data_IF_989916176894
#
_entry.id   IF_989916176894
#
_cell.length_a   1.000
_cell.length_b   1.000
_cell.length_c   1.000
_cell.angle_alpha   90.00
_cell.angle_beta   90.00
_cell.angle_gamma   90.00
#
_symmetry.space_group_name_H-M   'P 1'
#
loop_
_entity.id
_entity.type
_entity.pdbx_description
1 polymer ?
#
# COMPACT_ATOMS: atom_id res chain seq x y z
N UNK A 1 29.17 52.16 -33.85
CA UNK A 1 29.41 50.73 -33.71
C UNK A 1 30.27 50.40 -32.41
N UNK A 2 28.83 50.11 -31.23
CA UNK A 2 29.46 50.47 -29.86
C UNK A 2 29.64 48.91 -28.93
N UNK A 3 30.17 49.16 -28.27
CA UNK A 3 30.43 47.71 -27.03
C UNK A 3 29.08 46.99 -26.38
N UNK A 4 29.00 45.67 -26.92
CA UNK A 4 27.78 45.10 -26.15
C UNK A 4 28.06 43.61 -25.54
N UNK A 5 29.73 43.52 -25.25
CA UNK A 5 29.95 42.33 -24.87
C UNK A 5 30.68 42.28 -23.34
N UNK A 6 30.86 43.07 -22.94
CA UNK A 6 31.09 43.35 -21.30
C UNK A 6 30.40 42.83 -19.76
N UNK A 7 29.00 42.72 -20.74
CA UNK A 7 28.13 42.45 -19.27
C UNK A 7 27.57 41.70 -18.77
N UNK A 8 28.18 40.34 -19.42
CA UNK A 8 27.89 39.08 -19.04
C UNK A 8 28.75 38.28 -18.65
N UNK A 9 30.15 38.66 -18.14
CA UNK A 9 31.09 37.79 -17.04
C UNK A 9 31.14 38.20 -16.07
N UNK A 10 30.41 39.07 -15.51
CA UNK A 10 30.36 39.61 -13.85
C UNK A 10 29.10 39.20 -13.01
N UNK A 11 27.70 38.84 -13.88
CA UNK A 11 26.58 38.14 -13.22
C UNK A 11 26.78 36.85 -12.95
N UNK A 12 27.75 35.87 -12.93
CA UNK A 12 27.63 34.78 -12.55
C UNK A 12 27.92 34.16 -11.36
N UNK A 13 28.80 34.86 -10.94
CA UNK A 13 29.43 34.38 -9.83
C UNK A 13 28.55 34.81 -8.13
N UNK A 14 27.66 36.06 -8.67
CA UNK A 14 27.16 36.62 -7.37
C UNK A 14 25.91 35.83 -7.23
N UNK A 15 25.59 34.53 -8.16
CA UNK A 15 24.10 34.02 -8.42
C UNK A 15 24.80 32.75 -7.38
N UNK A 16 25.86 32.10 -7.33
CA UNK A 16 26.00 31.10 -6.63
C UNK A 16 26.16 31.24 -5.36
N UNK A 17 26.87 32.46 -5.30
CA UNK A 17 27.01 32.86 -2.97
C UNK A 17 25.42 32.49 -2.73
N UNK A 18 24.38 33.75 -3.17
CA UNK A 18 23.26 33.17 -3.31
C UNK A 18 22.71 32.32 -2.64
N UNK A 19 22.72 30.99 -3.75
CA UNK A 19 22.73 30.06 -3.46
C UNK A 19 23.19 29.06 -2.35
N UNK A 20 24.38 29.14 -2.27
CA UNK A 20 25.02 28.80 -1.41
C UNK A 20 24.51 28.81 0.25
N UNK A 21 24.28 30.23 0.65
CA UNK A 21 23.82 30.55 1.87
C UNK A 21 22.47 29.98 2.10
N UNK A 22 21.56 29.43 1.37
CA UNK A 22 20.18 28.50 1.28
C UNK A 22 20.70 27.63 2.08
N UNK A 23 22.20 27.09 1.92
CA UNK A 23 22.05 25.68 2.22
C UNK A 23 22.78 25.56 3.44
N UNK A 24 23.16 26.59 4.17
CA UNK A 24 23.81 26.49 5.63
C UNK A 24 22.66 26.87 6.74
N UNK A 25 21.15 27.56 6.37
CA UNK A 25 20.21 27.54 7.39
C UNK A 25 19.74 26.04 7.57
N UNK A 26 20.40 25.87 9.20
CA UNK A 26 19.25 25.17 9.80
C UNK A 26 18.19 24.89 9.90
N UNK A 27 17.53 23.49 8.82
CA UNK A 27 15.93 23.92 9.04
C UNK A 27 15.51 23.39 10.26
N UNK A 28 15.09 24.22 11.39
CA UNK A 28 14.33 23.84 12.78
C UNK A 28 13.97 22.32 12.67
N UNK A 29 14.36 21.38 12.78
CA UNK A 29 13.59 20.21 13.48
C UNK A 29 12.24 20.30 13.17
N UNK A 30 11.36 20.26 12.48
CA UNK A 30 9.99 20.10 12.48
C UNK A 30 9.62 19.58 13.97
N UNK A 31 9.70 19.78 14.82
CA UNK A 31 8.98 19.43 16.15
C UNK A 31 7.73 19.21 16.20
N UNK A 32 7.51 17.68 15.99
CA UNK A 32 5.47 17.28 15.96
C UNK A 32 5.10 17.75 17.11
N UNK A 33 4.65 18.70 17.36
CA UNK A 33 3.73 19.04 18.99
C UNK A 33 2.91 18.11 18.92
N UNK A 34 2.88 17.12 19.73
CA UNK A 34 1.66 16.20 19.80
C UNK A 34 0.77 16.72 20.39
N UNK A 35 -0.64 17.30 20.21
CA UNK A 35 -1.68 17.60 21.11
C UNK A 35 -2.00 16.36 21.96
N UNK A 36 -2.46 16.37 23.28
CA UNK A 36 -3.35 15.12 23.79
C UNK A 36 -4.50 16.05 24.43
N UNK A 37 -5.64 15.33 23.87
CA UNK A 37 -6.99 15.87 24.61
C UNK A 37 -8.02 14.40 24.79
N UNK A 38 -9.08 14.67 25.79
CA UNK A 38 -10.00 13.60 26.38
C UNK A 38 -11.05 14.20 25.47
N UNK A 39 -12.15 13.15 25.41
CA UNK A 39 -13.25 13.15 24.93
C UNK A 39 -14.02 12.82 26.24
N UNK A 40 -16.05 13.09 25.48
CA UNK A 40 -16.65 13.14 26.61
C UNK A 40 -16.86 11.63 27.04
N UNK A 41 -16.11 11.12 26.51
CA UNK A 41 -16.16 9.18 26.97
C UNK A 41 -15.08 8.97 27.86
N UNK A 42 -14.09 10.09 28.03
CA UNK A 42 -12.62 9.88 28.71
C UNK A 42 -12.08 9.05 27.98
N UNK A 43 -12.01 9.16 26.55
CA UNK A 43 -11.02 8.62 25.81
C UNK A 43 -9.76 9.71 25.38
N UNK A 44 -8.79 9.29 25.64
CA UNK A 44 -7.32 10.57 25.62
C UNK A 44 -7.01 10.03 23.67
N UNK A 45 -7.22 10.83 23.22
CA UNK A 45 -6.87 10.98 21.85
C UNK A 45 -5.25 11.89 21.39
N UNK A 46 -3.99 11.69 20.67
CA UNK A 46 -3.46 12.14 20.08
C UNK A 46 -3.50 12.65 18.65
N UNK A 47 -3.08 13.78 18.27
CA UNK A 47 -3.01 14.04 17.52
C UNK A 47 -1.81 14.96 17.05
N UNK A 48 -0.67 15.00 15.98
CA UNK A 48 0.22 16.17 15.41
C UNK A 48 -0.60 17.75 15.15
N UNK A 49 -1.91 18.03 14.75
CA UNK A 49 -2.65 19.05 14.46
C UNK A 49 -3.59 19.38 15.10
N UNK A 50 -2.96 20.48 15.68
CA UNK A 50 -4.46 20.95 16.30
C UNK A 50 -5.76 21.50 15.79
N UNK A 51 -5.46 21.93 14.84
CA UNK A 51 -6.69 22.18 13.76
C UNK A 51 -7.45 21.26 13.28
N UNK A 52 -6.78 19.57 13.57
CA UNK A 52 -7.66 18.38 13.76
C UNK A 52 -8.79 18.78 15.00
N UNK A 53 -8.22 18.97 15.95
CA UNK A 53 -9.27 18.83 17.08
C UNK A 53 -10.78 19.51 17.15
N UNK A 54 -11.25 18.60 17.77
CA UNK A 54 -13.25 19.03 17.26
C UNK A 54 -13.10 20.86 18.62
N UNK A 55 -13.76 22.12 18.21
CA UNK A 55 -13.71 23.07 18.65
C UNK A 55 -14.10 23.42 20.23
N UNK A 56 -14.85 22.26 20.75
CA UNK A 56 -15.33 22.20 22.01
C UNK A 56 -14.18 21.26 23.15
N UNK A 57 -13.14 20.87 22.50
CA UNK A 57 -12.15 20.51 22.93
C UNK A 57 -10.38 20.88 22.66
N UNK A 58 -10.53 22.07 22.10
CA UNK A 58 -9.45 23.14 21.64
C UNK A 58 -8.83 23.86 22.84
N UNK A 59 -9.52 23.84 23.97
CA UNK A 59 -9.13 24.78 25.17
C UNK A 59 -8.78 23.59 26.32
N UNK A 60 -8.93 22.29 26.11
CA UNK A 60 -8.40 21.51 27.03
C UNK A 60 -7.28 20.68 26.71
N UNK A 61 -6.85 20.68 25.48
CA UNK A 61 -5.54 20.09 25.20
C UNK A 61 -4.44 20.49 25.70
N UNK A 62 -3.55 19.70 25.81
CA UNK A 62 -2.30 19.86 26.40
C UNK A 62 -1.39 19.45 25.44
N UNK A 63 -0.48 20.06 25.13
CA UNK A 63 1.17 20.24 24.59
C UNK A 63 2.12 19.37 25.19
N UNK A 64 2.19 18.14 24.93
CA UNK A 64 3.16 16.55 24.87
C UNK A 64 4.30 16.91 24.58
N UNK A 65 5.48 17.58 24.71
CA UNK A 65 6.48 17.39 24.34
C UNK A 65 7.37 16.74 23.98
N UNK A 66 7.25 15.48 24.61
CA UNK A 66 7.67 13.84 24.53
C UNK A 66 6.19 13.26 23.53
N UNK A 67 6.21 12.60 23.17
CA UNK A 67 5.04 11.20 22.83
C UNK A 67 5.65 10.55 24.28
N UNK A 68 4.17 10.48 24.98
CA UNK A 68 4.82 9.25 26.09
C UNK A 68 5.23 7.65 25.12
N UNK A 69 6.42 7.34 25.26
CA UNK A 69 6.66 6.15 25.10
C UNK A 69 5.93 5.27 24.67
N UNK A 70 5.09 5.15 23.60
CA UNK A 70 3.76 3.89 23.37
C UNK A 70 4.17 2.31 24.04
N UNK A 71 3.43 2.66 25.43
CA UNK A 71 3.75 1.39 25.96
C UNK A 71 3.96 0.16 25.11
N UNK A 72 5.40 -0.40 24.81
CA UNK A 72 5.68 -1.56 23.12
C UNK A 72 4.47 -2.20 23.83
N UNK A 73 3.58 -2.37 22.96
CA UNK A 73 2.25 -3.15 22.84
C UNK A 73 2.49 -4.50 23.72
N UNK A 74 2.76 -4.90 24.81
CA UNK A 74 3.06 -5.83 25.67
C UNK A 74 2.90 -6.80 24.88
N UNK A 75 3.86 -7.71 24.29
CA UNK A 75 3.59 -9.33 23.59
C UNK A 75 3.21 -10.24 24.77
N UNK A 76 1.89 -10.02 24.58
CA UNK A 76 1.01 -10.60 25.35
C UNK A 76 1.95 -11.81 25.32
N UNK A 77 2.52 -12.44 26.17
CA UNK A 77 3.18 -13.54 26.74
C UNK A 77 1.74 -14.61 27.09
N UNK A 78 1.20 -15.19 25.73
CA UNK A 78 0.62 -16.61 26.24
C UNK A 78 0.64 -17.21 27.48
N UNK A 79 0.23 -17.29 28.71
CA UNK A 79 1.03 -18.09 29.61
C UNK A 79 0.74 -19.11 28.66
N UNK A 80 2.75 -19.76 29.03
CA UNK A 80 2.55 -20.80 28.45
C UNK A 80 1.46 -21.88 29.01
N UNK A 81 0.43 -22.94 28.12
CA UNK A 81 -0.53 -23.58 28.36
C UNK A 81 0.99 -24.66 28.52
N UNK A 82 0.56 -24.80 29.99
CA UNK A 82 1.70 -26.31 30.54
C UNK A 82 0.22 -27.25 30.47
N UNK A 83 -0.05 -27.89 28.87
CA UNK A 83 -0.50 -28.90 28.40
C UNK A 83 0.77 -29.78 28.45
N UNK A 84 0.59 -30.31 30.24
CA UNK A 84 1.26 -31.81 30.93
C UNK A 84 0.53 -32.69 30.04
N UNK A 85 0.60 -33.19 28.86
CA UNK A 85 0.39 -34.58 28.10
C UNK A 85 0.92 -35.71 28.98
N UNK A 86 -0.10 -36.24 30.01
CA UNK A 86 0.02 -37.32 30.56
C UNK A 86 -0.34 -38.50 29.99
N UNK A 87 1.10 -39.44 29.58
CA UNK A 87 0.49 -40.57 29.14
C UNK A 87 -0.18 -41.15 27.72
N UNK A 88 0.84 -40.96 26.85
CA UNK A 88 0.54 -41.35 26.21
C UNK A 88 2.10 -43.28 25.68
N UNK A 89 1.24 -44.44 25.90
CA UNK A 89 2.38 -45.18 26.26
C UNK A 89 2.69 -45.42 24.31
N UNK A 90 3.59 -45.93 24.44
CA UNK A 90 4.65 -46.42 23.03
C UNK A 90 3.82 -47.69 22.65
N UNK A 91 2.69 -47.15 21.78
CA UNK A 91 2.26 -48.71 21.07
C UNK A 91 2.61 -48.21 19.69
N UNK A 92 3.98 -49.03 19.90
CA UNK A 92 4.53 -49.91 18.46
C UNK A 92 3.72 -50.97 17.71
N UNK A 93 3.56 -50.30 16.65
CA UNK A 93 2.75 -50.87 15.53
C UNK A 93 3.44 -50.48 14.13
N UNK A 94 3.44 -51.50 13.26
CA UNK A 94 4.88 -52.34 12.49
C UNK A 94 4.77 -51.56 10.69
N UNK A 95 6.47 -51.37 10.84
CA UNK A 95 7.03 -51.48 9.34
C UNK A 95 5.61 -52.37 8.56
N UNK A 96 5.20 -51.26 7.77
CA UNK A 96 4.42 -52.10 6.29
C UNK A 96 4.48 -50.98 5.22
N UNK A 97 5.68 -51.46 4.59
CA UNK A 97 6.42 -51.00 3.55
C UNK A 97 5.11 -51.63 2.24
N UNK A 98 4.04 -50.53 1.32
CA UNK A 98 3.88 -50.66 0.21
C UNK A 98 3.16 -49.60 -0.36
N UNK A 99 3.74 -49.03 -1.74
CA UNK A 99 3.00 -48.77 -2.86
C UNK A 99 1.94 -47.36 -2.41
N UNK A 100 2.60 -46.76 -3.80
CA UNK A 100 1.74 -45.25 -3.90
C UNK A 100 2.30 -44.52 -5.31
N UNK A 101 3.11 -44.74 -6.34
CA UNK A 101 3.20 -44.17 -7.53
C UNK A 101 2.70 -43.04 -7.62
N UNK A 102 3.14 -41.76 -7.81
CA UNK A 102 2.38 -40.59 -8.29
C UNK A 102 1.41 -40.67 -9.45
N UNK A 103 0.31 -40.59 -9.93
CA UNK A 103 0.16 -40.44 -11.60
C UNK A 103 0.98 -39.58 -12.99
N UNK A 104 1.31 -39.84 -13.89
CA UNK A 104 1.88 -39.06 -14.52
C UNK A 104 0.57 -38.13 -15.10
N UNK A 105 0.88 -36.87 -15.14
CA UNK A 105 -0.22 -35.96 -15.77
C UNK A 105 0.07 -35.76 -16.70
N UNK A 106 -0.43 -36.01 -17.87
CA UNK A 106 -0.37 -35.81 -19.03
C UNK A 106 -0.93 -34.38 -19.57
N UNK A 107 -0.36 -33.75 -20.26
CA UNK A 107 -0.31 -32.75 -21.68
C UNK A 107 -2.03 -32.64 -21.38
N UNK A 108 -1.97 -30.94 -21.08
CA UNK A 108 -3.52 -30.12 -21.50
C UNK A 108 -2.97 -29.22 -22.45
N UNK A 109 -2.38 -29.51 -23.98
CA UNK A 109 -2.13 -28.51 -24.42
C UNK A 109 -3.38 -27.70 -25.65
N UNK A 110 -3.54 -27.10 -24.66
CA UNK A 110 -5.05 -26.03 -24.88
C UNK A 110 -4.28 -24.64 -25.77
N UNK A 111 -4.09 -25.30 -27.06
CA UNK A 111 -4.00 -23.91 -28.03
C UNK A 111 -4.95 -22.91 -27.99
N UNK A 112 -4.99 -21.66 -27.38
CA UNK A 112 -6.09 -20.84 -27.55
C UNK A 112 -5.50 -19.39 -28.34
N UNK A 113 -5.66 -20.14 -29.70
CA UNK A 113 -5.85 -19.11 -31.03
C UNK A 113 -6.75 -18.02 -30.43
N UNK A 114 -6.25 -16.93 -30.29
CA UNK A 114 -6.88 -15.58 -29.88
C UNK A 114 -6.60 -14.61 -31.65
N UNK A 115 -8.03 -14.83 -32.31
CA UNK A 115 -8.26 -13.89 -33.25
C UNK A 115 -8.17 -12.78 -33.12
N UNK A 116 -7.41 -11.90 -34.04
CA UNK A 116 -7.88 -10.57 -34.28
C UNK A 116 -8.82 -10.49 -35.21
N UNK A 117 -9.96 -9.52 -34.58
CA UNK A 117 -10.32 -8.60 -35.13
C UNK A 117 -11.82 -8.17 -34.27
N UNK A 118 -11.72 -6.60 -34.31
CA UNK A 118 -11.56 -5.55 -35.59
C UNK A 118 -12.12 -4.05 -34.68
N UNK A 119 -12.19 -3.52 -35.68
CA UNK A 119 -13.05 -2.23 -35.54
C UNK A 119 -13.21 -0.68 -34.41
N UNK A 120 -12.32 -0.18 -34.63
CA UNK A 120 -12.47 1.48 -34.65
C UNK A 120 -13.65 1.92 -34.75
N UNK A 121 -14.64 2.40 -33.91
CA UNK A 121 -15.47 2.90 -34.49
C UNK A 121 -15.83 4.09 -33.35
N UNK A 122 -15.82 5.16 -34.80
CA UNK A 122 -15.88 6.47 -34.01
C UNK A 122 -17.32 6.56 -34.72
N UNK A 123 -18.12 6.82 -32.64
CA UNK A 123 -19.80 7.32 -32.88
C UNK A 123 -19.91 8.31 -32.15
N UNK A 124 -20.18 9.41 -33.26
CA UNK A 124 -20.88 10.66 -33.15
C UNK A 124 -22.61 10.50 -32.11
N UNK A 125 -22.05 11.96 -31.05
CA UNK A 125 -22.78 12.79 -31.16
C UNK A 125 -23.91 12.47 -31.33
N UNK A 126 -25.22 12.11 -30.21
CA UNK A 126 -26.27 12.90 -29.70
C UNK A 126 -26.53 13.52 -28.52
N UNK A 127 -27.27 14.38 -28.61
CA UNK A 127 -27.31 15.28 -27.76
C UNK A 127 -29.18 14.98 -27.86
N UNK A 128 -29.55 14.05 -26.60
CA UNK A 128 -30.96 14.62 -26.06
C UNK A 128 -31.09 14.94 -24.85
N UNK A 129 -31.17 16.33 -24.67
CA UNK A 129 -32.49 17.04 -24.45
C UNK A 129 -33.75 16.84 -23.97
N UNK A 130 -33.20 15.80 -23.17
CA UNK A 130 -34.67 14.65 -22.61
C UNK A 130 -34.70 15.21 -21.08
N UNK A 131 -35.71 15.70 -20.74
CA UNK A 131 -36.40 16.39 -19.88
C UNK A 131 -36.69 15.54 -18.56
N UNK A 132 -35.72 15.04 -18.67
CA UNK A 132 -35.93 13.70 -17.09
C UNK A 132 -36.03 14.35 -16.07
N UNK A 133 -37.88 14.50 -15.75
CA UNK A 133 -38.29 14.77 -14.14
C UNK A 133 -37.29 14.37 -13.33
N UNK A 134 -36.56 14.85 -12.31
CA UNK A 134 -36.41 14.82 -11.43
C UNK A 134 -36.78 13.88 -10.51
N UNK A 135 -36.63 12.61 -10.67
CA UNK A 135 -37.10 11.71 -9.33
C UNK A 135 -36.49 12.25 -8.05
N UNK A 136 -37.09 12.48 -7.09
CA UNK A 136 -36.31 13.42 -6.13
C UNK A 136 -35.40 11.90 -5.49
N UNK A 137 -34.11 12.50 -5.50
CA UNK A 137 -32.88 11.78 -4.90
C UNK A 137 -33.22 10.89 -3.99
N UNK A 138 -33.69 10.16 -3.41
CA UNK A 138 -34.59 9.34 -2.65
C UNK A 138 -34.06 9.55 -1.29
N UNK A 139 -34.27 10.55 -0.10
CA UNK A 139 -34.01 10.78 1.04
C UNK A 139 -33.28 9.65 1.60
N UNK A 140 -32.07 9.26 1.04
CA UNK A 140 -31.62 8.20 2.24
C UNK A 140 -31.91 8.09 3.42
N UNK A 141 -32.74 7.29 4.19
CA UNK A 141 -32.40 7.31 5.30
C UNK A 141 -31.45 6.97 5.72
N UNK A 142 -31.00 8.18 6.78
CA UNK A 142 -29.53 7.95 7.34
C UNK A 142 -29.43 6.12 7.79
N UNK A 143 -28.45 5.59 7.08
CA UNK A 143 -27.68 4.09 7.26
C UNK A 143 -27.29 3.90 8.55
N UNK A 144 -27.71 4.79 9.33
CA UNK A 144 -27.16 4.70 10.67
C UNK A 144 -27.37 2.63 11.63
N UNK A 145 -26.70 1.78 10.69
CA UNK A 145 -27.60 0.53 9.97
C UNK A 145 -26.77 -0.33 10.45
N UNK A 146 -25.09 -0.47 10.20
CA UNK A 146 -23.61 -1.51 10.24
C UNK A 146 -22.93 -1.09 10.57
N UNK A 147 -22.80 -1.74 12.13
CA UNK A 147 -22.00 -1.07 12.87
C UNK A 147 -21.32 0.03 13.35
N UNK A 148 -22.06 1.21 13.07
CA UNK A 148 -21.71 2.61 13.52
C UNK A 148 -20.93 2.76 12.45
N UNK A 149 -20.45 2.60 10.94
CA UNK A 149 -19.68 2.80 10.13
C UNK A 149 -20.37 3.23 8.81
N UNK A 150 -20.36 4.39 8.26
CA UNK A 150 -21.30 5.13 7.36
C UNK A 150 -20.26 4.83 5.89
N UNK A 151 -20.98 5.10 5.00
CA UNK A 151 -20.50 5.20 3.66
C UNK A 151 -19.55 5.59 3.34
N UNK A 152 -19.09 6.82 3.96
CA UNK A 152 -17.18 7.51 3.90
C UNK A 152 -16.12 6.44 4.72
N UNK A 153 -16.23 6.00 5.69
CA UNK A 153 -15.83 4.88 6.18
C UNK A 153 -15.55 3.93 5.24
N UNK A 154 -16.71 3.13 4.73
CA UNK A 154 -16.54 1.81 3.52
C UNK A 154 -15.53 2.57 2.59
N UNK A 155 -15.59 3.69 2.05
CA UNK A 155 -15.11 4.63 0.64
C UNK A 155 -13.98 4.51 1.06
N UNK A 156 -13.62 5.26 1.97
CA UNK A 156 -12.04 5.36 2.57
C UNK A 156 -11.44 3.84 2.75
N UNK A 157 -11.88 3.08 3.39
CA UNK A 157 -11.10 1.36 3.38
C UNK A 157 -10.94 0.71 1.70
N UNK A 158 -11.84 1.31 1.28
CA UNK A 158 -11.22 0.43 0.02
C UNK A 158 -10.71 1.29 -0.78
N UNK A 159 -10.91 2.68 -0.81
CA UNK A 159 -9.92 3.28 -1.74
C UNK A 159 -8.40 3.12 -1.25
N UNK A 160 -8.31 3.66 0.71
CA UNK A 160 -6.78 2.94 0.98
C UNK A 160 -6.27 1.55 0.18
N UNK A 161 -7.40 0.24 0.63
CA UNK A 161 -7.00 -0.99 -0.09
C UNK A 161 -6.34 -1.07 -1.47
N UNK A 162 -7.37 -0.25 -2.20
CA UNK A 162 -6.66 0.17 -3.87
C UNK A 162 -5.74 0.83 -3.59
N UNK A 163 -4.77 1.79 -3.47
CA UNK A 163 -3.73 2.47 -3.75
C UNK A 163 -2.60 1.72 -2.81
N UNK A 164 -2.94 0.80 -1.78
CA UNK A 164 -1.85 -0.01 -1.08
C UNK A 164 -1.54 -1.05 -2.65
N UNK A 165 -2.66 -2.24 -3.01
CA UNK A 165 -2.11 -2.87 -3.86
C UNK A 165 -1.06 -2.34 -4.83
N UNK A 166 -1.86 -0.89 -5.67
CA UNK A 166 -1.40 -0.27 -6.52
C UNK A 166 -0.05 0.01 -6.24
N UNK A 167 0.47 1.06 -5.45
CA UNK A 167 1.29 1.12 -4.94
C UNK A 167 2.65 -0.03 -4.71
N UNK A 168 2.29 -1.07 -4.11
CA UNK A 168 3.06 -2.33 -3.48
C UNK A 168 3.15 -3.37 -5.13
N UNK A 169 2.02 -2.93 -6.39
CA UNK A 169 2.68 -3.71 -7.43
C UNK A 169 3.55 -3.30 -8.36
N UNK A 170 3.71 -1.87 -8.25
CA UNK A 170 4.55 -0.69 -8.66
C UNK A 170 5.60 -0.91 -8.30
N UNK A 171 5.73 -1.64 -6.65
CA UNK A 171 7.32 -1.71 -6.43
C UNK A 171 8.27 -3.08 -6.48
N UNK A 172 6.66 -4.19 -7.09
CA UNK A 172 7.10 -5.32 -7.76
C UNK A 172 7.86 -5.33 -8.91
N UNK A 173 7.10 -4.60 -9.82
CA UNK A 173 7.03 -4.12 -11.26
C UNK A 173 8.62 -3.43 -11.29
N UNK A 174 8.99 -2.68 -10.59
CA UNK A 174 10.31 -1.91 -10.46
C UNK A 174 11.53 -2.45 -10.47
N UNK A 175 11.21 -3.99 -9.25
CA UNK A 175 12.16 -4.87 -8.76
C UNK A 175 12.64 -6.00 -10.09
N UNK A 176 11.54 -6.19 -10.88
CA UNK A 176 11.11 -7.25 -11.95
C UNK A 176 11.95 -6.07 -12.91
N UNK A 177 12.05 -5.26 -13.51
CA UNK A 177 12.36 -4.48 -14.31
C UNK A 177 13.67 -4.05 -13.81
N UNK A 178 14.50 -3.77 -12.99
CA UNK A 178 16.15 -3.60 -12.48
C UNK A 178 16.68 -5.46 -12.55
N UNK A 179 15.82 -6.05 -12.32
CA UNK A 179 16.95 -7.45 -12.65
C UNK A 179 16.52 -7.91 -13.89
N UNK A 180 15.69 -7.44 -15.30
CA UNK A 180 15.66 -7.76 -16.59
C UNK A 180 17.22 -6.79 -16.85
N UNK A 181 16.73 -5.61 -16.31
CA UNK A 181 18.28 -5.13 -16.73
C UNK A 181 19.57 -5.33 -16.12
N UNK A 182 19.90 -6.06 -15.35
CA UNK A 182 21.02 -6.65 -15.28
C UNK A 182 21.22 -7.57 -15.61
N UNK A 183 20.35 -8.32 -15.67
CA UNK A 183 20.42 -9.88 -16.55
C UNK A 183 20.51 -9.67 -18.34
N UNK A 184 20.15 -8.62 -18.29
CA UNK A 184 20.51 -7.91 -20.08
C UNK A 184 21.95 -7.00 -20.32
N UNK A 185 22.14 -6.38 -18.75
CA UNK A 185 23.55 -6.04 -18.74
C UNK A 185 24.92 -7.18 -19.12
N UNK A 186 24.43 -8.56 -18.40
CA UNK A 186 25.08 -9.28 -18.07
C UNK A 186 25.40 -10.41 -19.78
N UNK A 187 24.50 -10.36 -20.28
CA UNK A 187 24.03 -11.57 -21.40
C UNK A 187 24.88 -10.84 -22.46
N UNK A 188 25.34 -9.28 -22.66
CA UNK A 188 26.34 -8.40 -23.38
C UNK A 188 27.73 -8.68 -23.50
N UNK A 189 28.19 -9.89 -23.26
CA UNK A 189 29.09 -10.61 -23.16
C UNK A 189 30.35 -9.64 -22.60
N UNK A 190 30.25 -8.81 -21.71
CA UNK A 190 31.35 -7.48 -20.86
C UNK A 190 31.32 -8.20 -19.68
N UNK A 191 30.72 -8.65 -19.03
CA UNK A 191 30.20 -9.31 -17.84
C UNK A 191 31.68 -10.35 -17.46
N UNK A 192 32.49 -9.33 -16.13
CA UNK A 192 33.65 -9.88 -15.54
C UNK A 192 33.64 -11.01 -14.19
N UNK A 193 31.87 -10.78 -14.19
CA UNK A 193 31.60 -11.84 -12.94
C UNK A 193 30.49 -12.86 -13.68
N UNK A 194 30.46 -14.30 -12.85
CA UNK A 194 29.00 -14.88 -13.37
C UNK A 194 27.77 -13.75 -12.78
N UNK A 195 26.61 -14.13 -13.00
CA UNK A 195 25.33 -13.59 -12.83
C UNK A 195 24.70 -13.93 -10.82
N UNK A 196 24.85 -14.85 -10.98
CA UNK A 196 24.87 -15.29 -9.58
C UNK A 196 26.07 -14.59 -8.34
N UNK A 197 27.41 -14.08 -8.74
CA UNK A 197 28.10 -13.44 -7.85
C UNK A 197 28.01 -11.78 -7.94
N UNK A 198 26.74 -11.23 -8.96
CA UNK A 198 26.39 -9.84 -9.19
C UNK A 198 25.56 -9.46 -7.48
N UNK A 199 26.62 -8.77 -6.26
CA UNK A 199 25.73 -8.14 -5.54
C UNK A 199 24.11 -7.67 -5.57
N UNK A 200 24.35 -6.77 -6.78
CA UNK A 200 22.91 -6.11 -6.90
C UNK A 200 21.93 -7.06 -7.48
N UNK A 201 22.43 -8.23 -8.28
CA UNK A 201 21.30 -9.13 -8.59
C UNK A 201 21.19 -9.91 -7.74
N UNK A 202 22.13 -11.03 -6.14
CA UNK A 202 21.51 -11.06 -5.44
C UNK A 202 20.68 -10.31 -4.45
N UNK A 203 21.03 -9.27 -3.97
CA UNK A 203 20.04 -8.64 -3.42
C UNK A 203 18.63 -7.98 -3.72
N UNK A 204 18.41 -7.67 -5.18
CA UNK A 204 16.75 -7.67 -5.98
C UNK A 204 16.49 -9.16 -5.66
N UNK A 205 17.17 -10.42 -5.66
CA UNK A 205 16.77 -11.72 -5.67
C UNK A 205 16.20 -11.83 -4.85
N UNK A 206 16.53 -11.33 -3.52
CA UNK A 206 16.52 -11.40 -2.34
C UNK A 206 14.91 -10.71 -1.96
N UNK A 207 15.18 -9.58 -2.04
CA UNK A 207 14.42 -8.57 -1.67
C UNK A 207 12.44 -8.97 -3.08
N UNK A 208 12.78 -9.68 -4.01
CA UNK A 208 11.59 -9.61 -4.87
C UNK A 208 10.44 -10.72 -4.29
N UNK A 209 10.87 -11.69 -3.54
CA UNK A 209 9.99 -12.51 -2.50
C UNK A 209 8.83 -12.45 -1.83
N UNK A 210 9.86 -11.64 -1.24
CA UNK A 210 9.45 -10.53 0.06
C UNK A 210 8.38 -9.63 -0.03
N UNK A 211 8.35 -8.73 -1.22
CA UNK A 211 7.31 -7.98 -1.97
C UNK A 211 6.29 -8.11 -2.59
N UNK A 212 6.78 -9.76 -3.45
CA UNK A 212 5.19 -10.28 -3.85
C UNK A 212 4.57 -10.70 -2.84
N UNK A 213 5.10 -11.13 -1.75
CA UNK A 213 4.68 -11.88 -0.63
C UNK A 213 3.53 -10.91 0.18
N UNK A 214 4.20 -9.63 0.25
CA UNK A 214 3.60 -8.25 0.72
C UNK A 214 2.30 -7.89 -0.16
N UNK A 215 2.58 -7.87 -1.54
CA UNK A 215 1.53 -7.88 -2.73
C UNK A 215 0.36 -8.73 -2.54
N UNK A 216 0.63 -10.43 -2.32
CA UNK A 216 -0.34 -11.07 -2.27
C UNK A 216 -0.75 -11.08 -0.98
N UNK A 217 -0.56 -10.65 0.04
CA UNK A 217 -0.93 -10.43 1.38
C UNK A 217 -2.57 -9.31 1.16
N UNK A 218 -1.66 -8.12 0.61
CA UNK A 218 -2.55 -7.00 0.39
C UNK A 218 -4.19 -7.75 -0.87
N UNK A 219 -3.35 -8.35 -1.78
CA UNK A 219 -4.90 -8.50 -2.59
C UNK A 219 -5.83 -9.43 -1.55
N UNK A 220 -5.30 -10.50 -0.74
CA UNK A 220 -5.90 -11.42 0.07
C UNK A 220 -6.76 -10.18 1.39
N UNK A 221 -6.42 -9.60 1.46
CA UNK A 221 -6.94 -8.38 2.19
C UNK A 221 -7.95 -7.57 1.79
N UNK A 222 -7.75 -7.41 0.55
CA UNK A 222 -8.95 -6.16 -0.39
C UNK A 222 -9.88 -7.31 -0.65
N UNK A 223 -9.71 -9.07 -0.98
CA UNK A 223 -10.60 -10.14 -1.07
C UNK A 223 -11.58 -9.91 0.09
N UNK A 224 -11.18 -9.84 0.93
CA UNK A 224 -11.72 -10.27 2.38
C UNK A 224 -13.00 -9.17 2.67
N UNK A 225 -11.88 -8.03 2.38
CA UNK A 225 -12.86 -6.53 2.79
C UNK A 225 -13.78 -6.54 1.44
N UNK A 226 -14.26 -6.90 0.29
CA UNK A 226 -15.18 -7.52 -0.52
C UNK A 226 -16.04 -8.39 0.10
N UNK A 227 -15.33 -9.38 0.66
CA UNK A 227 -16.22 -10.60 0.54
C UNK A 227 -17.55 -9.98 2.07
N UNK A 228 -16.94 -9.34 2.93
CA UNK A 228 -17.52 -8.63 4.16
C UNK A 228 -18.59 -7.08 3.67
N UNK A 229 -18.23 -6.93 2.47
CA UNK A 229 -19.00 -5.50 1.99
C UNK A 229 -20.43 -6.41 1.11
N UNK A 230 -20.03 -7.57 0.47
CA UNK A 230 -21.20 -8.32 -0.02
C UNK A 230 -21.83 -9.05 1.08
N UNK A 231 -21.31 -9.46 2.25
CA UNK A 231 -21.75 -10.14 3.26
C UNK A 231 -22.66 -9.19 4.05
N UNK A 232 -22.40 -7.94 3.77
CA UNK A 232 -23.14 -6.74 4.65
C UNK A 232 -24.08 -6.20 3.68
N UNK A 233 -24.36 -6.33 2.40
CA UNK A 233 -25.21 -5.90 1.18
C UNK A 233 -24.80 -4.33 0.96
N UNK A 234 -23.30 -4.25 1.25
CA UNK A 234 -22.61 -2.56 1.48
C UNK A 234 -23.14 -2.15 -0.49
N UNK A 235 -23.49 -1.50 -0.86
CA UNK A 235 -23.98 -1.05 -2.00
C UNK A 235 -22.68 -1.19 -3.20
N UNK A 236 -22.28 -1.18 -4.45
CA UNK A 236 -21.38 -1.23 -5.40
C UNK A 236 -20.57 0.01 -5.49
N UNK A 237 -21.26 1.22 -5.51
CA UNK A 237 -21.13 2.87 -5.58
C UNK A 237 -20.51 2.98 -4.32
N UNK A 238 -20.01 2.40 -3.15
CA UNK A 238 -19.38 2.61 -2.10
C UNK A 238 -18.24 1.86 -2.03
N UNK A 239 -17.55 0.95 -3.26
CA UNK A 239 -16.25 0.40 -3.26
C UNK A 239 -15.61 1.09 -4.65
N UNK A 240 -16.50 1.89 -5.49
CA UNK A 240 -15.65 2.25 -6.54
C UNK A 240 -15.24 4.15 -5.83
#
# INVERSE_FOLDING_TARGET
MRDRNLSRAILAPALLVLAGISWLLPVPPAGAEVFKWTDENSVVHYTANRASIPIKFQDTVKIVETPPEMPLARTREFPASETGIPGLEEEELPADSSRGAPPSRTDVTGNVLVSGQGAAAKSARTKTEGREASIPRSAALPMQGYLGRGEGWWRAQFLESLRGVERQQQIVESYRDRLRQIIKSHSGGDAVLPLEDDPEFQKMANILPREESRLNQLKRNMRRLQARANELRIPSDWRE
#
